data_IF_201968987706
#
_entry.id   IF_201968987706
#
_cell.length_a   1.000
_cell.length_b   1.000
_cell.length_c   1.000
_cell.angle_alpha   90.00
_cell.angle_beta   90.00
_cell.angle_gamma   90.00
#
_symmetry.space_group_name_H-M   'P 1'
#
loop_
_entity.id
_entity.type
_entity.pdbx_description
1 polymer ?
#
# COMPACT_ATOMS: atom_id res chain seq x y z
N UNK A 1 0.74 0.09 -1.07
CA UNK A 1 1.24 1.13 -1.04
C UNK A 1 0.10 2.30 0.13
N UNK A 2 0.74 2.69 1.04
CA UNK A 2 -0.38 3.40 1.68
C UNK A 2 0.51 4.15 1.92
N UNK A 3 -0.18 5.73 2.42
CA UNK A 3 0.16 7.32 2.17
C UNK A 3 -0.91 7.87 3.88
N UNK A 4 0.50 8.63 4.29
CA UNK A 4 -0.37 8.72 5.58
C UNK A 4 -0.33 10.68 5.35
N UNK A 5 -0.51 11.60 6.30
CA UNK A 5 -0.56 13.09 6.15
C UNK A 5 0.11 13.42 7.41
N UNK A 6 1.01 14.18 7.73
CA UNK A 6 1.60 14.88 8.52
C UNK A 6 0.72 16.08 9.11
N UNK A 7 0.16 16.51 9.56
CA UNK A 7 -0.49 17.92 9.69
C UNK A 7 0.98 18.32 10.76
N UNK A 8 1.40 19.52 10.62
CA UNK A 8 2.03 20.38 11.33
C UNK A 8 1.58 21.77 11.21
N UNK A 9 1.84 22.11 12.60
CA UNK A 9 1.34 23.44 13.34
C UNK A 9 2.39 24.14 13.36
N UNK A 10 2.28 25.30 13.07
CA UNK A 10 3.21 26.56 13.41
C UNK A 10 3.13 27.78 14.01
N UNK A 11 3.09 28.46 14.98
CA UNK A 11 2.20 29.48 15.77
C UNK A 11 3.00 30.72 15.09
N UNK A 12 4.13 30.55 14.44
CA UNK A 12 5.20 31.78 13.98
C UNK A 12 5.81 31.38 12.94
N UNK A 13 6.52 32.17 12.37
CA UNK A 13 7.63 31.85 10.86
C UNK A 13 8.42 30.81 11.34
N UNK A 14 8.66 29.80 10.43
CA UNK A 14 9.35 28.84 10.77
C UNK A 14 9.77 27.93 9.14
N UNK A 15 11.11 26.97 9.48
CA UNK A 15 11.37 26.65 8.28
C UNK A 15 11.59 25.41 9.05
N UNK A 16 10.81 24.04 8.70
CA UNK A 16 10.87 22.82 9.46
C UNK A 16 11.69 21.83 8.17
N UNK A 17 12.76 21.52 8.63
CA UNK A 17 12.72 20.07 7.63
C UNK A 17 12.32 18.90 8.17
N UNK A 18 12.12 17.89 7.00
CA UNK A 18 11.45 16.25 7.95
C UNK A 18 12.18 15.77 7.16
N UNK A 19 12.43 14.89 7.65
CA UNK A 19 13.10 13.50 7.25
C UNK A 19 12.83 12.50 8.27
N UNK A 20 13.06 11.04 7.28
CA UNK A 20 12.85 9.88 7.93
C UNK A 20 14.70 9.17 8.69
N UNK A 21 14.46 8.24 9.50
CA UNK A 21 15.40 7.75 9.99
C UNK A 21 15.53 6.56 8.40
N UNK A 22 17.12 6.08 8.48
CA UNK A 22 17.71 5.10 7.30
C UNK A 22 16.73 3.97 7.30
N UNK A 23 16.78 3.44 5.87
CA UNK A 23 16.74 1.96 5.13
C UNK A 23 15.99 0.95 5.75
N UNK A 24 15.00 0.63 5.89
CA UNK A 24 14.10 -0.33 6.81
C UNK A 24 14.12 -1.68 5.65
N UNK A 25 14.48 -2.48 6.31
CA UNK A 25 14.66 -3.56 5.09
C UNK A 25 13.47 -4.28 4.07
N UNK A 26 12.93 -4.29 3.20
CA UNK A 26 11.98 -4.02 2.17
C UNK A 26 11.21 -3.21 2.75
N UNK A 27 11.44 -2.08 3.15
CA UNK A 27 10.41 -0.91 3.16
C UNK A 27 10.77 0.29 2.66
N UNK A 28 9.69 0.82 1.49
CA UNK A 28 10.39 2.11 1.12
C UNK A 28 9.51 2.82 1.97
N UNK A 29 10.22 4.11 1.86
CA UNK A 29 9.78 5.26 2.31
C UNK A 29 10.27 6.55 1.51
N UNK A 30 9.08 7.52 1.23
CA UNK A 30 9.06 8.50 0.24
C UNK A 30 8.38 9.82 1.08
N UNK A 31 8.72 10.93 1.36
CA UNK A 31 8.03 12.00 1.60
C UNK A 31 7.82 13.22 -0.39
N UNK A 32 6.43 13.79 -0.06
CA UNK A 32 6.10 14.74 -1.24
C UNK A 32 7.00 15.92 -0.99
N UNK A 33 7.12 16.30 -0.15
CA UNK A 33 8.44 17.00 0.67
C UNK A 33 9.33 16.56 1.43
N UNK A 34 10.56 17.57 1.85
CA UNK A 34 11.50 17.52 3.33
C UNK A 34 11.71 18.54 3.72
N UNK A 35 10.42 19.76 2.82
CA UNK A 35 10.79 20.97 3.91
C UNK A 35 9.47 21.47 4.31
N UNK A 36 9.24 21.94 5.09
CA UNK A 36 7.78 23.35 5.50
C UNK A 36 8.72 24.73 5.76
N UNK A 37 7.89 25.27 4.89
CA UNK A 37 8.02 26.96 5.06
C UNK A 37 6.99 27.25 5.66
N UNK A 38 7.29 27.94 6.60
CA UNK A 38 5.94 29.14 7.34
C UNK A 38 6.39 30.43 7.32
N UNK A 39 5.60 31.06 6.61
CA UNK A 39 6.05 32.82 6.48
C UNK A 39 5.36 33.44 7.90
N UNK A 40 4.23 32.87 8.50
CA UNK A 40 2.69 33.32 9.42
C UNK A 40 2.92 32.10 10.01
N UNK A 41 2.33 31.82 10.79
CA UNK A 41 1.42 31.12 12.16
C UNK A 41 0.27 30.51 10.95
N UNK A 42 0.12 29.21 11.14
CA UNK A 42 -0.55 28.36 9.98
C UNK A 42 -0.42 26.92 10.30
N UNK A 43 -0.65 26.15 9.19
CA UNK A 43 -0.82 24.71 9.36
C UNK A 43 -0.45 24.20 7.96
N UNK A 44 0.40 23.58 7.60
CA UNK A 44 0.88 22.40 6.45
C UNK A 44 0.96 21.01 7.05
N UNK A 45 0.86 20.32 5.68
CA UNK A 45 1.19 19.09 5.02
C UNK A 45 2.65 18.36 4.78
N UNK A 46 2.64 17.40 4.96
CA UNK A 46 3.47 16.28 4.69
C UNK A 46 2.93 15.32 4.39
N UNK A 47 3.02 14.71 3.10
CA UNK A 47 2.57 12.99 3.01
C UNK A 47 3.60 12.31 2.99
N UNK A 48 3.80 10.94 3.81
CA UNK A 48 4.55 10.12 3.89
C UNK A 48 3.84 8.96 3.15
N UNK A 49 4.38 8.47 2.09
CA UNK A 49 4.33 7.60 1.09
C UNK A 49 5.22 6.01 1.81
N UNK A 50 4.53 4.75 2.66
CA UNK A 50 4.87 3.55 2.90
C UNK A 50 4.84 2.48 2.22
N UNK A 51 5.58 2.04 1.26
CA UNK A 51 5.90 0.65 0.36
C UNK A 51 6.42 -0.59 0.70
N UNK A 52 5.48 -1.53 0.68
CA UNK A 52 6.26 -3.20 2.02
C UNK A 52 6.84 -3.19 0.56
N UNK A 53 7.94 -3.93 0.05
CA UNK A 53 8.45 -4.63 -1.10
C UNK A 53 8.10 -6.26 -1.02
N UNK A 54 8.84 -6.64 -2.22
CA UNK A 54 8.40 -8.29 -2.41
C UNK A 54 9.43 -8.75 -0.89
N UNK A 55 10.58 -8.36 -0.75
CA UNK A 55 11.77 -9.09 0.10
C UNK A 55 11.46 -8.27 1.07
N UNK A 56 9.96 -7.70 2.01
CA UNK A 56 10.28 -7.50 3.09
C UNK A 56 10.33 -8.43 4.13
N UNK A 57 11.25 -8.36 5.08
CA UNK A 57 10.86 -9.51 6.09
C UNK A 57 10.02 -9.18 7.19
N UNK A 58 8.88 -10.20 7.36
CA UNK A 58 7.61 -10.56 8.17
C UNK A 58 7.85 -9.91 9.60
N UNK A 59 7.27 -9.12 10.44
CA UNK A 59 7.39 -8.79 11.47
C UNK A 59 7.34 -7.36 11.96
N UNK A 60 7.32 -6.78 12.95
CA UNK A 60 6.89 -5.21 13.14
C UNK A 60 8.15 -4.47 13.04
N UNK A 61 7.87 -3.56 12.12
CA UNK A 61 9.03 -2.41 11.25
C UNK A 61 8.75 -1.53 12.08
N UNK A 62 9.96 -0.77 12.64
CA UNK A 62 9.78 0.81 13.50
C UNK A 62 10.81 1.84 12.54
N UNK A 63 10.39 2.69 12.11
CA UNK A 63 11.72 3.94 11.81
C UNK A 63 10.17 5.19 12.57
N UNK A 64 11.30 6.30 12.26
CA UNK A 64 11.22 7.83 12.96
C UNK A 64 11.38 8.93 11.63
N UNK A 65 10.09 9.42 12.16
CA UNK A 65 10.01 10.68 11.17
C UNK A 65 10.60 12.11 11.93
N UNK A 66 11.92 12.65 11.79
CA UNK A 66 12.02 14.05 12.36
C UNK A 66 11.55 15.04 12.41
N UNK A 67 11.46 15.91 12.87
CA UNK A 67 10.89 17.34 12.27
C UNK A 67 12.52 18.23 13.12
N UNK A 68 12.91 18.71 12.53
CA UNK A 68 14.07 19.89 12.24
C UNK A 68 14.03 20.77 12.18
N UNK A 69 14.92 21.94 13.00
CA UNK A 69 15.39 23.34 12.02
C UNK A 69 16.34 23.62 12.22
N UNK A 70 17.77 23.40 11.38
CA UNK A 70 18.94 23.39 11.54
C UNK A 70 19.32 22.57 12.32
N UNK A 71 19.97 22.20 13.59
CA UNK A 71 20.79 21.22 14.25
C UNK A 71 19.68 21.27 15.34
N UNK A 72 18.39 22.04 15.69
CA UNK A 72 17.63 21.75 16.69
C UNK A 72 16.82 20.62 16.07
N UNK A 73 16.06 19.24 16.83
CA UNK A 73 15.19 18.99 16.92
C UNK A 73 13.75 18.83 17.42
N UNK A 74 12.71 19.31 16.86
CA UNK A 74 11.34 19.96 17.59
C UNK A 74 10.79 18.77 18.21
N UNK A 75 10.58 17.55 17.27
CA UNK A 75 9.67 16.30 17.48
C UNK A 75 10.85 15.10 16.41
N UNK A 76 10.37 13.75 17.14
CA UNK A 76 10.48 12.78 16.65
C UNK A 76 9.37 11.51 16.75
N UNK A 77 8.68 11.47 15.25
CA UNK A 77 7.50 10.71 15.28
C UNK A 77 7.83 8.85 14.76
N UNK A 78 7.69 8.38 15.85
CA UNK A 78 7.53 7.07 15.93
C UNK A 78 6.79 6.46 14.69
N UNK A 79 7.28 5.08 13.58
CA UNK A 79 6.25 4.63 13.09
C UNK A 79 6.44 3.74 12.87
N UNK A 80 5.20 2.74 13.24
CA UNK A 80 5.04 1.73 13.22
C UNK A 80 4.32 0.46 12.31
N UNK A 81 5.29 -0.33 11.32
CA UNK A 81 4.72 -1.07 10.71
C UNK A 81 4.31 -2.68 10.75
N UNK A 82 3.42 -3.51 10.16
CA UNK A 82 3.29 -4.36 10.94
C UNK A 82 3.61 -5.56 9.35
N UNK A 83 4.46 -6.10 9.16
CA UNK A 83 4.66 -6.72 7.85
C UNK A 83 4.03 -8.10 7.91
N UNK A 84 3.02 -8.87 7.25
CA UNK A 84 2.29 -9.86 7.14
C UNK A 84 2.71 -10.92 6.00
N UNK A 85 2.81 -12.21 6.53
CA UNK A 85 2.65 -13.10 5.60
C UNK A 85 1.22 -12.75 5.15
N UNK A 86 0.43 -13.10 3.92
CA UNK A 86 -0.95 -13.50 3.59
C UNK A 86 -1.31 -14.64 4.22
N UNK A 87 -2.83 -14.74 4.63
CA UNK A 87 -3.14 -16.01 5.87
C UNK A 87 -3.54 -16.56 5.07
N UNK A 88 -3.83 -16.64 3.45
CA UNK A 88 -4.15 -17.67 2.58
C UNK A 88 -3.84 -17.38 1.48
N UNK A 89 -3.48 -18.77 0.76
CA UNK A 89 -3.26 -18.10 -0.87
C UNK A 89 -4.25 -18.87 -1.96
N UNK A 90 -5.07 -18.25 -2.52
CA UNK A 90 -5.97 -18.91 -3.37
C UNK A 90 -4.94 -19.12 -5.10
N UNK A 91 -5.13 -20.78 -5.21
CA UNK A 91 -4.66 -20.70 -6.72
C UNK A 91 -6.24 -21.02 -7.48
N UNK A 92 -6.12 -20.24 -8.38
CA UNK A 92 -7.50 -19.94 -9.59
C UNK A 92 -6.92 -20.47 -10.62
N UNK A 93 -7.38 -21.52 -11.04
CA UNK A 93 -7.20 -21.70 -13.05
C UNK A 93 -8.73 -21.96 -13.63
N UNK A 94 -9.17 -21.07 -14.15
CA UNK A 94 -9.85 -21.14 -15.65
C UNK A 94 -9.91 -22.00 -17.25
N UNK A 95 -10.37 -22.30 -17.35
CA UNK A 95 -10.36 -23.22 -18.34
C UNK A 95 -11.60 -22.21 -18.98
N UNK A 96 -11.50 -22.17 -20.38
CA UNK A 96 -12.98 -21.72 -21.44
C UNK A 96 -13.74 -23.32 -21.78
N UNK A 97 -14.80 -23.24 -21.97
CA UNK A 97 -15.72 -23.57 -22.29
C UNK A 97 -16.16 -24.52 -20.94
N UNK A 98 -15.57 -24.54 -19.89
CA UNK A 98 -16.01 -25.76 -18.47
C UNK A 98 -17.40 -25.30 -18.10
N UNK A 99 -17.90 -23.94 -18.67
CA UNK A 99 -19.47 -23.67 -18.18
C UNK A 99 -20.32 -24.53 -19.60
N UNK A 100 -19.82 -25.37 -20.08
CA UNK A 100 -20.69 -25.77 -21.49
C UNK A 100 -20.60 -27.27 -20.93
N UNK A 101 -19.52 -27.76 -20.64
CA UNK A 101 -19.34 -29.19 -20.55
C UNK A 101 -19.85 -29.47 -18.81
N UNK A 102 -19.81 -28.51 -17.51
CA UNK A 102 -19.85 -28.90 -16.32
C UNK A 102 -20.14 -27.48 -15.82
N UNK A 103 -21.62 -26.75 -15.75
CA UNK A 103 -22.01 -25.79 -15.44
C UNK A 103 -22.36 -25.95 -14.05
N UNK A 104 -22.16 -27.18 -13.40
CA UNK A 104 -22.01 -27.51 -11.77
C UNK A 104 -20.75 -27.08 -10.94
N UNK A 105 -20.11 -27.19 -12.01
CA UNK A 105 -18.21 -26.61 -11.48
C UNK A 105 -17.67 -25.29 -11.86
N UNK A 106 -18.96 -24.54 -12.32
CA UNK A 106 -18.32 -23.10 -13.30
C UNK A 106 -19.24 -21.75 -12.54
N UNK A 107 -18.80 -20.91 -12.48
CA UNK A 107 -18.87 -19.37 -12.15
C UNK A 107 -19.36 -18.69 -13.38
N UNK A 108 -20.24 -17.81 -13.02
CA UNK A 108 -20.42 -16.49 -14.14
C UNK A 108 -19.33 -15.58 -13.97
N UNK A 109 -19.28 -15.25 -14.91
CA UNK A 109 -17.99 -14.01 -14.55
C UNK A 109 -18.29 -12.52 -13.98
N UNK A 110 -19.49 -12.60 -13.55
CA UNK A 110 -19.96 -11.30 -12.53
C UNK A 110 -19.60 -11.85 -11.23
N UNK A 111 -19.89 -12.82 -11.04
CA UNK A 111 -19.75 -13.50 -9.75
C UNK A 111 -17.99 -13.91 -9.20
N UNK A 112 -17.70 -14.21 -9.92
CA UNK A 112 -16.15 -14.16 -10.06
C UNK A 112 -15.57 -12.32 -9.93
N UNK A 113 -16.21 -11.36 -10.35
CA UNK A 113 -15.95 -9.93 -10.04
C UNK A 113 -15.62 -9.79 -8.63
N UNK A 114 -17.51 -9.91 -8.39
CA UNK A 114 -17.99 -10.07 -6.60
C UNK A 114 -16.93 -10.59 -5.63
N UNK A 115 -16.41 -11.66 -6.34
CA UNK A 115 -15.47 -12.84 -5.04
C UNK A 115 -13.86 -11.49 -5.20
N UNK A 116 -13.87 -11.78 -6.50
CA UNK A 116 -12.20 -11.01 -6.20
C UNK A 116 -12.40 -9.64 -5.46
N UNK A 117 -13.67 -8.61 -5.86
CA UNK A 117 -13.42 -7.59 -4.94
C UNK A 117 -13.66 -7.74 -3.50
N UNK A 118 -14.83 -8.74 -2.92
CA UNK A 118 -14.79 -8.84 -1.66
C UNK A 118 -13.64 -9.49 -0.86
N UNK A 119 -12.41 -10.57 -2.20
CA UNK A 119 -11.37 -10.71 -1.64
C UNK A 119 -10.10 -9.95 -1.79
N UNK A 120 -10.22 -9.13 -2.17
CA UNK A 120 -9.13 -7.87 -2.21
C UNK A 120 -9.30 -7.20 -1.08
N UNK A 121 -9.96 -7.05 -0.35
CA UNK A 121 -10.35 -6.56 1.13
C UNK A 121 -9.21 -7.54 1.84
N UNK A 122 -9.64 -8.67 2.09
CA UNK A 122 -8.62 -9.49 2.80
C UNK A 122 -6.74 -10.06 2.81
N UNK A 123 -6.72 -10.11 3.76
CA UNK A 123 -5.25 -10.15 3.73
C UNK A 123 -4.83 -11.84 2.85
N UNK A 124 -4.91 -12.06 1.83
CA UNK A 124 -4.93 -13.01 0.89
C UNK A 124 -4.64 -12.76 -0.19
N UNK A 125 -3.15 -13.75 -0.69
CA UNK A 125 -2.58 -13.65 -2.03
C UNK A 125 -3.17 -14.35 -3.01
N UNK A 126 -3.94 -14.00 -4.02
CA UNK A 126 -4.76 -14.76 -5.20
C UNK A 126 -3.01 -14.72 -6.36
N UNK A 127 -3.13 -16.05 -6.92
CA UNK A 127 -2.49 -16.44 -8.04
C UNK A 127 -3.45 -17.38 -9.26
N UNK A 128 -4.06 -16.19 -10.13
CA UNK A 128 -5.13 -16.45 -11.04
C UNK A 128 -4.10 -16.57 -12.61
N UNK A 129 -4.69 -17.85 -13.15
CA UNK A 129 -4.72 -18.33 -14.18
C UNK A 129 -5.19 -18.41 -14.86
N UNK A 130 -5.63 -17.65 -16.18
CA UNK A 130 -6.33 -17.64 -17.30
C UNK A 130 -5.80 -18.16 -18.65
N UNK A 131 -5.72 -19.58 -18.81
CA UNK A 131 -5.74 -20.15 -20.23
C UNK A 131 -6.52 -19.98 -21.09
N UNK A 132 -6.27 -19.41 -22.61
CA UNK A 132 -6.90 -19.24 -23.80
C UNK A 132 -7.88 -17.88 -23.80
N UNK A 133 -8.17 -17.42 -23.12
CA UNK A 133 -8.55 -15.71 -23.14
C UNK A 133 -8.86 -15.24 -24.67
N UNK A 134 -10.22 -15.48 -25.02
CA UNK A 134 -9.65 -14.60 -26.46
C UNK A 134 -10.72 -13.55 -26.22
N UNK A 135 -10.20 -12.28 -26.13
CA UNK A 135 -11.40 -11.24 -26.15
C UNK A 135 -12.65 -11.80 -27.59
N UNK A 136 -13.65 -11.86 -27.46
CA UNK A 136 -14.56 -12.19 -28.81
C UNK A 136 -14.59 -13.51 -28.89
N UNK A 137 -14.67 -14.99 -27.88
CA UNK A 137 -14.91 -16.32 -27.85
C UNK A 137 -16.37 -15.57 -28.22
N UNK A 138 -16.73 -16.38 -29.44
CA UNK A 138 -18.20 -17.10 -30.43
C UNK A 138 -17.91 -18.31 -29.94
N UNK A 139 -18.91 -19.11 -29.05
CA UNK A 139 -19.84 -20.18 -29.19
C UNK A 139 -20.22 -20.87 -30.35
N UNK A 140 -20.54 -20.33 -31.47
CA UNK A 140 -21.24 -20.63 -32.95
C UNK A 140 -20.27 -20.77 -33.83
#
# INVERSE_FOLDING_TARGET
VQEFNLTVISGTNNTLNVNHTSYVDGISLSLDKSQIIFNNAGVQFVALRVEINANATPGLQTFELNITSGMRVYDTITISTDVRFPEHKILMESYHGLNDWFPELSFYQMNSYAWMRDISQMNISIDYLAEYWTPNYDSD
#
